data_IF_812058920472
#
_entry.id   IF_812058920472
#
_cell.length_a   1.000
_cell.length_b   1.000
_cell.length_c   1.000
_cell.angle_alpha   90.00
_cell.angle_beta   90.00
_cell.angle_gamma   90.00
#
_symmetry.space_group_name_H-M   'P 1'
#
loop_
_entity.id
_entity.type
_entity.pdbx_description
1 polymer ?
#
# COMPACT_ATOMS: atom_id res chain seq x y z
N UNK A 1 54.80 36.95 58.36
CA UNK A 1 54.52 35.89 57.43
C UNK A 1 53.01 35.20 57.78
N UNK A 2 52.05 35.29 56.56
CA UNK A 2 50.65 35.25 56.82
C UNK A 2 50.54 34.05 55.61
N UNK A 3 49.93 32.54 55.84
CA UNK A 3 49.98 31.89 55.06
C UNK A 3 48.83 31.59 54.53
N UNK A 4 48.21 31.81 52.98
CA UNK A 4 47.05 31.86 52.05
C UNK A 4 46.77 29.99 52.47
N UNK A 5 45.64 29.95 52.44
CA UNK A 5 44.79 28.58 52.42
C UNK A 5 44.60 29.05 50.72
N UNK A 6 44.56 27.96 49.79
CA UNK A 6 43.83 28.17 48.63
C UNK A 6 42.73 26.75 48.66
N UNK A 7 41.91 27.27 49.00
CA UNK A 7 40.80 26.23 48.93
C UNK A 7 40.11 25.93 47.73
N UNK A 8 40.92 24.62 47.06
CA UNK A 8 40.52 23.84 46.00
C UNK A 8 39.21 23.39 45.84
N UNK A 9 37.80 24.21 45.31
CA UNK A 9 36.67 23.72 45.27
C UNK A 9 37.20 22.44 43.61
N UNK A 10 36.67 21.29 43.63
CA UNK A 10 36.73 20.30 42.95
C UNK A 10 34.98 20.46 42.32
N UNK A 11 35.06 21.06 41.38
CA UNK A 11 33.61 20.77 40.66
C UNK A 11 33.35 19.16 39.85
N UNK A 12 32.33 18.61 40.32
CA UNK A 12 32.15 17.23 40.28
C UNK A 12 31.08 17.48 39.21
N UNK A 13 31.71 17.66 38.02
CA UNK A 13 30.62 17.55 36.76
C UNK A 13 29.57 16.14 36.90
N UNK A 14 29.02 16.25 37.10
CA UNK A 14 27.76 15.29 37.06
C UNK A 14 27.55 14.93 35.68
N UNK A 15 28.37 13.77 34.64
CA UNK A 15 28.04 13.73 33.07
C UNK A 15 26.24 13.37 32.72
N UNK A 16 26.08 13.92 32.67
CA UNK A 16 24.36 13.28 31.96
C UNK A 16 24.58 12.26 30.91
N UNK A 17 24.63 11.37 31.19
CA UNK A 17 24.55 10.17 30.21
C UNK A 17 23.78 10.54 29.62
N UNK A 18 23.50 10.77 28.26
CA UNK A 18 22.84 11.23 27.01
C UNK A 18 22.09 9.22 26.86
N UNK A 19 20.79 9.51 26.93
CA UNK A 19 19.67 8.15 26.53
C UNK A 19 20.72 7.93 25.07
N UNK A 20 21.06 6.35 25.52
CA UNK A 20 21.79 5.84 23.91
C UNK A 20 20.36 5.47 23.43
N UNK A 21 20.44 6.00 22.05
CA UNK A 21 19.57 6.19 21.11
C UNK A 21 19.50 4.27 20.93
N UNK A 22 18.20 3.73 21.09
CA UNK A 22 18.48 2.21 21.03
C UNK A 22 17.45 1.79 19.81
N UNK A 23 17.76 0.67 19.09
CA UNK A 23 16.57 -0.21 18.05
C UNK A 23 15.51 -0.54 19.29
N UNK A 24 13.85 -0.16 18.58
CA UNK A 24 12.73 -1.02 19.03
C UNK A 24 13.25 -1.78 20.37
N UNK A 25 12.55 -1.12 21.67
CA UNK A 25 12.18 -2.15 22.82
C UNK A 25 10.86 -2.83 22.65
N UNK A 26 11.39 -3.83 22.58
CA UNK A 26 9.69 -4.58 23.08
C UNK A 26 8.92 -3.91 24.26
N UNK A 27 9.68 -3.37 25.51
CA UNK A 27 9.08 -2.81 26.39
C UNK A 27 8.11 -1.57 25.91
N UNK A 28 8.61 -0.92 25.06
CA UNK A 28 8.06 -0.06 24.18
C UNK A 28 6.70 -0.21 23.60
N UNK A 29 6.38 -1.71 23.28
CA UNK A 29 5.62 -1.96 21.68
C UNK A 29 4.17 -1.72 22.64
N UNK A 30 4.18 -1.95 23.47
CA UNK A 30 2.51 -1.31 24.34
C UNK A 30 2.07 0.22 24.14
N UNK A 31 3.45 0.80 24.32
CA UNK A 31 2.87 2.46 24.35
C UNK A 31 3.15 3.24 23.01
N UNK A 32 3.64 2.56 21.86
CA UNK A 32 3.51 3.26 20.57
C UNK A 32 1.93 3.71 20.56
N UNK A 33 2.11 4.87 19.72
CA UNK A 33 0.74 5.34 19.12
C UNK A 33 0.60 5.44 17.74
N UNK A 34 -0.54 5.07 17.15
CA UNK A 34 -0.47 5.34 15.65
C UNK A 34 -0.25 6.64 15.61
N UNK A 35 0.36 7.35 14.15
CA UNK A 35 0.89 8.39 13.93
C UNK A 35 -0.76 8.55 13.57
N UNK A 36 -1.21 10.25 13.12
CA UNK A 36 -2.43 10.72 12.46
C UNK A 36 -2.75 10.24 11.19
N UNK A 37 -3.71 9.78 10.60
CA UNK A 37 -4.36 9.03 9.89
C UNK A 37 -3.74 10.06 8.15
N UNK A 38 -2.86 9.57 7.27
CA UNK A 38 -2.58 10.58 6.19
C UNK A 38 -3.60 11.13 5.33
N UNK A 39 -3.62 12.26 5.38
CA UNK A 39 -4.34 13.22 3.99
C UNK A 39 -4.83 12.36 2.82
N UNK A 40 -6.45 11.81 2.25
CA UNK A 40 -6.61 11.56 1.22
C UNK A 40 -6.87 12.59 0.25
N UNK A 41 -6.47 12.23 -0.89
CA UNK A 41 -6.42 13.25 -2.39
C UNK A 41 -7.11 12.55 -3.48
N UNK A 42 -8.29 13.86 -3.81
CA UNK A 42 -8.87 12.82 -4.85
C UNK A 42 -7.47 12.78 -6.33
N UNK A 43 -8.10 11.89 -6.83
CA UNK A 43 -7.09 11.62 -8.14
C UNK A 43 -8.31 11.42 -9.70
N UNK A 44 -6.86 12.04 -10.22
CA UNK A 44 -7.84 12.18 -11.55
C UNK A 44 -6.99 11.37 -12.78
N UNK A 45 -7.56 10.61 -13.15
CA UNK A 45 -6.82 9.19 -14.37
C UNK A 45 -7.13 8.87 -15.68
N UNK A 46 -5.94 9.22 -16.59
CA UNK A 46 -6.75 8.94 -17.75
C UNK A 46 -6.56 7.48 -17.94
N UNK A 47 -7.71 6.73 -18.67
CA UNK A 47 -8.04 5.87 -18.58
C UNK A 47 -6.78 5.27 -19.76
N UNK A 48 -6.61 5.50 -20.60
CA UNK A 48 -5.64 4.92 -21.65
C UNK A 48 -3.84 4.58 -21.27
N UNK A 49 -3.88 5.60 -20.22
CA UNK A 49 -2.65 5.11 -19.62
C UNK A 49 -2.87 4.54 -18.25
N UNK A 50 -3.69 4.46 -17.82
CA UNK A 50 -3.91 3.74 -16.19
C UNK A 50 -4.20 2.57 -16.59
N UNK A 51 -4.28 1.88 -15.69
CA UNK A 51 -4.46 0.28 -15.34
C UNK A 51 -5.37 -0.32 -13.47
N UNK A 52 -6.71 -0.66 -13.93
CA UNK A 52 -6.80 -1.24 -12.42
C UNK A 52 -6.58 -2.83 -11.79
N UNK A 53 -5.89 -2.59 -11.22
CA UNK A 53 -5.41 -4.01 -10.02
C UNK A 53 -6.54 -4.52 -9.50
N UNK A 54 -6.76 -5.79 -9.68
CA UNK A 54 -7.66 -6.69 -8.63
C UNK A 54 -6.81 -7.76 -8.26
N UNK A 55 -6.24 -7.57 -7.28
CA UNK A 55 -5.11 -8.86 -6.89
C UNK A 55 -5.69 -9.55 -5.75
N UNK A 56 -5.59 -10.96 -5.80
CA UNK A 56 -5.98 -11.95 -4.99
C UNK A 56 -7.60 -12.59 -4.45
N UNK A 57 -8.41 -11.48 -4.87
CA UNK A 57 -9.94 -11.74 -4.60
C UNK A 57 -10.39 -12.48 -4.64
N UNK A 58 -9.27 -14.08 -4.12
CA UNK A 58 -9.99 -15.30 -4.35
C UNK A 58 -10.73 -15.51 -3.08
N UNK A 59 -11.65 -17.01 -3.38
CA UNK A 59 -13.05 -17.09 -2.40
C UNK A 59 -11.30 -17.59 -0.78
N UNK A 60 -10.52 -18.40 -1.42
CA UNK A 60 -9.80 -18.55 -0.36
C UNK A 60 -9.27 -17.34 0.64
N UNK A 61 -8.77 -16.16 -0.08
CA UNK A 61 -8.16 -15.48 0.16
C UNK A 61 -9.10 -14.09 0.71
N UNK A 62 -9.78 -13.64 0.08
CA UNK A 62 -11.37 -12.90 0.34
C UNK A 62 -12.27 -13.33 1.26
N UNK A 63 -12.73 -14.47 0.73
CA UNK A 63 -13.83 -15.27 1.77
C UNK A 63 -13.88 -15.37 3.24
N UNK A 64 -12.33 -15.82 3.40
CA UNK A 64 -12.03 -15.58 4.85
C UNK A 64 -11.76 -14.30 5.75
N UNK A 65 -12.36 -13.11 5.19
CA UNK A 65 -11.66 -12.47 5.49
C UNK A 65 -13.37 -11.59 5.75
N UNK A 66 -13.72 -10.90 6.68
CA UNK A 66 -15.21 -10.33 6.93
C UNK A 66 -14.95 -8.89 5.86
N UNK A 67 -14.19 -8.13 6.67
CA UNK A 67 -13.71 -7.13 6.22
C UNK A 67 -13.38 -6.82 4.18
N UNK A 68 -12.91 -7.89 3.40
CA UNK A 68 -12.82 -8.21 2.28
C UNK A 68 -14.22 -7.96 1.60
N UNK A 69 -15.29 -9.38 2.49
CA UNK A 69 -16.65 -9.43 1.70
C UNK A 69 -16.95 -8.55 1.84
N UNK A 70 -17.30 -7.53 2.66
CA UNK A 70 -17.95 -6.05 2.89
C UNK A 70 -17.63 -4.77 1.88
N UNK A 71 -16.86 -5.34 1.23
CA UNK A 71 -15.76 -4.14 0.24
C UNK A 71 -16.49 -4.82 -1.44
N UNK A 72 -16.55 -5.86 -1.57
CA UNK A 72 -17.10 -6.02 -2.83
C UNK A 72 -17.92 -5.45 -3.79
N UNK A 73 -18.84 -5.16 -3.17
CA UNK A 73 -19.76 -4.03 -4.01
C UNK A 73 -19.17 -3.11 -4.91
N UNK A 74 -18.48 -2.26 -3.65
CA UNK A 74 -17.50 -1.06 -3.98
C UNK A 74 -15.72 -1.11 -5.18
N UNK A 75 -15.29 -2.47 -4.86
CA UNK A 75 -14.77 -3.15 -5.83
C UNK A 75 -15.11 -3.06 -7.24
N UNK A 76 -16.56 -3.90 -7.01
CA UNK A 76 -17.60 -4.15 -8.47
C UNK A 76 -17.83 -2.57 -8.74
N UNK A 77 -18.02 -1.99 -8.46
CA UNK A 77 -18.41 -0.37 -8.60
C UNK A 77 -17.20 -0.03 -9.36
N UNK A 78 -16.16 0.20 -8.78
CA UNK A 78 -15.06 0.24 -9.36
C UNK A 78 -14.17 0.14 -10.51
N UNK A 79 -14.55 -1.62 -11.11
CA UNK A 79 -14.33 -2.40 -11.77
C UNK A 79 -14.84 -1.72 -13.24
N UNK A 80 -16.44 -1.75 -12.74
CA UNK A 80 -17.34 -1.63 -13.97
C UNK A 80 -17.12 -0.12 -14.75
N UNK A 81 -16.73 0.79 -13.77
CA UNK A 81 -16.40 2.65 -13.97
C UNK A 81 -14.87 2.15 -14.89
N UNK A 82 -14.24 1.24 -14.37
CA UNK A 82 -12.46 1.02 -15.55
C UNK A 82 -13.05 0.85 -16.57
N UNK A 83 -14.33 -0.66 -16.69
CA UNK A 83 -14.22 -1.22 -17.96
C UNK A 83 -15.03 0.32 -18.72
N UNK A 84 -16.49 1.22 -18.31
CA UNK A 84 -16.85 1.60 -18.93
C UNK A 84 -15.78 3.27 -19.80
N UNK A 85 -14.55 2.95 -18.78
CA UNK A 85 -13.64 3.89 -19.98
C UNK A 85 -12.73 3.18 -20.74
N UNK A 86 -12.82 1.73 -20.68
CA UNK A 86 -11.84 1.36 -21.50
C UNK A 86 -10.42 1.24 -21.15
N UNK A 87 -10.25 1.29 -19.36
CA UNK A 87 -9.45 0.92 -18.72
C UNK A 87 -8.77 -0.31 -18.46
N UNK A 88 -7.42 -0.83 -18.87
CA UNK A 88 -7.23 -1.92 -18.73
C UNK A 88 -7.49 -2.41 -17.25
N UNK A 89 -7.64 -4.10 -17.19
CA UNK A 89 -8.19 -4.91 -15.71
C UNK A 89 -7.17 -5.37 -15.31
N UNK A 90 -6.38 -6.05 -14.70
CA UNK A 90 -5.83 -7.00 -14.51
C UNK A 90 -5.85 -7.48 -13.26
N UNK A 91 -5.58 -8.97 -12.94
CA UNK A 91 -6.03 -9.94 -12.10
C UNK A 91 -5.09 -10.53 -11.46
N UNK A 92 -4.67 -11.22 -9.99
CA UNK A 92 -4.01 -12.47 -9.99
C UNK A 92 -4.78 -13.08 -9.02
N UNK A 93 -4.96 -14.61 -9.78
CA UNK A 93 -5.54 -15.58 -9.12
C UNK A 93 -4.88 -16.81 -9.05
N UNK A 94 -3.91 -16.45 -8.11
CA UNK A 94 -2.75 -17.61 -7.77
C UNK A 94 -3.46 -18.92 -7.27
N UNK A 95 -2.60 -19.84 -7.72
CA UNK A 95 -3.10 -21.39 -7.90
C UNK A 95 -4.52 -21.85 -8.29
N UNK A 96 -5.28 -20.30 -9.30
CA UNK A 96 -6.25 -21.66 -10.27
C UNK A 96 -7.47 -20.92 -9.32
N UNK A 97 -7.35 -20.08 -8.29
CA UNK A 97 -8.55 -19.59 -7.47
C UNK A 97 -10.09 -18.76 -8.25
N UNK A 98 -11.23 -19.21 -7.82
CA UNK A 98 -11.83 -18.40 -8.58
C UNK A 98 -12.25 -16.91 -7.45
N UNK A 99 -13.00 -15.71 -8.21
CA UNK A 99 -13.20 -14.59 -7.51
C UNK A 99 -14.32 -15.05 -6.64
N UNK A 100 -14.07 -13.86 -5.12
CA UNK A 100 -15.04 -14.60 -4.68
C UNK A 100 -16.41 -14.35 -4.77
N UNK A 101 -16.75 -13.23 -5.81
CA UNK A 101 -17.96 -12.93 -6.26
C UNK A 101 -18.11 -12.74 -7.56
N UNK A 102 -18.97 -14.20 -8.50
CA UNK A 102 -18.98 -13.61 -10.10
C UNK A 102 -19.04 -12.07 -10.62
N UNK A 103 -19.84 -11.11 -9.83
CA UNK A 103 -19.40 -9.70 -10.08
C UNK A 103 -17.60 -9.32 -10.33
N UNK A 104 -17.00 -10.05 -9.83
CA UNK A 104 -15.20 -9.79 -10.00
C UNK A 104 -14.59 -10.77 -10.83
N UNK A 105 -15.38 -11.30 -11.51
CA UNK A 105 -15.14 -12.23 -12.60
C UNK A 105 -14.45 -11.62 -13.61
N UNK A 106 -13.36 -12.01 -14.21
CA UNK A 106 -12.59 -11.37 -15.11
C UNK A 106 -13.41 -11.80 -16.18
N UNK A 107 -13.57 -10.68 -17.39
CA UNK A 107 -14.00 -10.52 -18.74
C UNK A 107 -12.75 -11.17 -19.67
N UNK A 108 -13.59 -11.92 -20.92
CA UNK A 108 -12.87 -12.18 -21.99
C UNK A 108 -12.15 -11.06 -22.41
N UNK A 109 -10.46 -11.43 -22.20
CA UNK A 109 -9.65 -10.50 -23.33
C UNK A 109 -8.88 -9.29 -21.81
N UNK A 110 -9.51 -9.58 -20.73
CA UNK A 110 -8.77 -9.41 -19.41
C UNK A 110 -7.33 -10.15 -19.09
N UNK A 111 -6.48 -9.33 -18.59
CA UNK A 111 -5.15 -10.03 -17.52
C UNK A 111 -5.54 -10.81 -16.45
N UNK A 112 -4.86 -11.71 -16.58
CA UNK A 112 -5.23 -12.52 -15.43
C UNK A 112 -3.80 -13.64 -15.00
N UNK A 113 -3.19 -13.19 -14.27
CA UNK A 113 -2.33 -14.09 -13.74
C UNK A 113 -2.42 -14.75 -12.41
N UNK A 114 -2.44 -16.46 -12.72
CA UNK A 114 -2.32 -17.47 -12.08
C UNK A 114 -1.06 -17.80 -12.08
N UNK A 115 -0.01 -17.41 -11.58
CA UNK A 115 1.11 -17.98 -11.71
C UNK A 115 1.81 -17.67 -10.24
N UNK A 116 1.84 -16.24 -9.79
CA UNK A 116 2.51 -15.61 -9.32
C UNK A 116 1.72 -15.05 -7.81
N UNK A 117 2.37 -16.52 -6.80
CA UNK A 117 1.56 -16.40 -5.60
C UNK A 117 2.36 -15.13 -4.66
N UNK A 118 3.31 -15.13 -4.86
CA UNK A 118 4.02 -13.49 -4.00
C UNK A 118 3.47 -12.80 -3.55
N UNK A 119 3.64 -11.92 -2.76
CA UNK A 119 3.04 -10.29 -2.63
C UNK A 119 3.62 -9.17 -3.56
N UNK A 120 4.75 -9.49 -4.17
CA UNK A 120 5.21 -8.75 -5.22
C UNK A 120 4.32 -9.03 -6.65
N UNK A 121 3.60 -8.65 -7.33
CA UNK A 121 3.25 -9.42 -8.71
C UNK A 121 4.11 -8.71 -9.55
N UNK A 122 5.11 -8.15 -9.51
CA UNK A 122 6.17 -7.94 -10.44
C UNK A 122 7.18 -9.22 -10.39
N UNK A 123 7.10 -10.04 -9.44
CA UNK A 123 8.55 -10.73 -9.56
C UNK A 123 8.55 -11.36 -10.49
N UNK A 124 7.97 -12.06 -11.81
CA UNK A 124 8.43 -12.56 -13.10
C UNK A 124 8.28 -11.44 -13.95
N UNK A 125 8.40 -10.36 -14.20
CA UNK A 125 8.09 -9.42 -15.07
C UNK A 125 7.34 -9.50 -16.50
N UNK A 126 6.30 -10.44 -15.94
CA UNK A 126 5.29 -10.67 -16.65
C UNK A 126 4.06 -9.44 -16.93
N UNK A 127 4.08 -8.90 -15.18
CA UNK A 127 3.31 -7.70 -15.27
C UNK A 127 3.73 -6.28 -16.02
N UNK A 128 5.16 -6.43 -15.43
CA UNK A 128 6.02 -5.56 -16.28
C UNK A 128 5.78 -5.10 -17.73
N UNK A 129 5.79 -6.02 -18.16
CA UNK A 129 6.09 -5.85 -19.61
C UNK A 129 4.78 -5.63 -20.13
N UNK A 130 3.46 -6.46 -19.57
CA UNK A 130 2.39 -6.39 -20.02
C UNK A 130 1.66 -5.11 -19.93
N UNK A 131 1.90 -4.25 -18.82
CA UNK A 131 1.90 -2.75 -18.30
C UNK A 131 2.43 -2.03 -19.61
N UNK A 132 3.81 -2.19 -19.70
CA UNK A 132 4.26 -1.37 -20.22
C UNK A 132 4.37 -1.41 -22.18
N UNK A 133 3.69 -2.73 -22.40
CA UNK A 133 3.27 -2.78 -23.93
C UNK A 133 1.40 -2.32 -24.25
N UNK A 134 1.31 -1.55 -23.34
CA UNK A 134 -0.20 -1.17 -23.38
C UNK A 134 0.40 0.28 -22.93
N UNK A 135 1.44 1.09 -22.64
CA UNK A 135 1.99 2.16 -22.88
C UNK A 135 0.85 2.64 -21.20
N UNK A 136 0.83 1.83 -20.02
CA UNK A 136 0.53 2.47 -18.73
C UNK A 136 1.40 3.35 -18.56
N UNK A 137 1.41 4.20 -17.70
CA UNK A 137 2.02 4.92 -16.73
C UNK A 137 1.49 5.25 -15.18
N UNK A 138 0.49 4.71 -14.46
CA UNK A 138 -0.31 4.40 -13.81
C UNK A 138 -1.09 3.63 -13.48
N UNK A 139 -1.00 3.18 -12.26
CA UNK A 139 -1.68 1.80 -11.73
C UNK A 139 -2.68 1.97 -10.07
N UNK A 140 -3.86 1.95 -10.51
CA UNK A 140 -5.07 1.95 -9.23
C UNK A 140 -4.78 0.83 -8.88
N UNK A 141 -4.18 0.26 -7.22
CA UNK A 141 -3.92 -0.48 -6.62
C UNK A 141 -5.12 -1.11 -5.99
N UNK A 142 -6.04 -2.22 -6.29
CA UNK A 142 -6.89 -2.60 -5.09
C UNK A 142 -6.41 -4.16 -5.08
N UNK A 143 -6.21 -4.70 -3.79
CA UNK A 143 -5.46 -5.89 -3.22
C UNK A 143 -5.51 -6.59 -1.69
N UNK A 144 -5.76 -7.41 -1.53
CA UNK A 144 -6.00 -8.57 -0.49
C UNK A 144 -4.83 -9.73 -0.18
N UNK A 145 -3.88 -9.18 0.67
CA UNK A 145 -4.46 -7.95 1.42
C UNK A 145 -3.49 -6.72 1.71
N UNK A 146 -3.99 -5.61 2.83
CA UNK A 146 -3.27 -4.77 2.40
C UNK A 146 -1.57 -4.32 2.57
N UNK A 147 -1.43 -5.23 3.60
CA UNK A 147 0.02 -5.54 3.99
C UNK A 147 1.14 -6.22 2.91
N UNK A 148 0.22 -7.26 2.80
CA UNK A 148 0.58 -8.48 1.68
C UNK A 148 0.93 -7.65 0.22
N UNK A 149 0.15 -8.06 -1.03
CA UNK A 149 0.22 -7.69 -1.76
C UNK A 149 -0.15 -6.22 -1.97
N UNK A 150 -0.85 -5.41 -1.06
CA UNK A 150 -0.95 -3.93 -1.53
C UNK A 150 0.47 -3.29 -1.43
N UNK A 151 1.07 -3.44 -0.10
CA UNK A 151 2.27 -2.99 -0.05
C UNK A 151 3.31 -3.72 -0.57
N UNK A 152 3.44 -5.07 -0.85
CA UNK A 152 4.44 -5.61 -1.22
C UNK A 152 4.15 -5.63 -3.15
N UNK A 153 3.32 -5.31 -3.66
CA UNK A 153 3.09 -4.80 -5.08
C UNK A 153 3.66 -3.01 -5.56
N UNK A 154 2.89 -2.16 -4.25
CA UNK A 154 2.63 -0.97 -4.32
C UNK A 154 3.98 -0.16 -4.33
N UNK A 155 5.16 -0.54 -3.49
CA UNK A 155 6.09 -0.24 -3.78
C UNK A 155 7.23 -0.69 -5.06
N UNK A 156 7.20 -1.93 -5.38
CA UNK A 156 8.11 -1.69 -6.27
C UNK A 156 7.21 -1.74 -7.87
N UNK A 157 5.89 -1.16 -7.56
CA UNK A 157 5.10 -0.57 -9.25
C UNK A 157 6.05 1.40 -9.07
N UNK A 158 5.89 1.52 -7.95
CA UNK A 158 6.88 2.94 -7.75
C UNK A 158 8.28 2.80 -8.49
N UNK A 159 9.13 1.82 -7.67
CA UNK A 159 10.20 1.16 -8.31
C UNK A 159 10.74 1.28 -9.81
N UNK A 160 9.56 0.62 -10.25
CA UNK A 160 9.64 0.51 -12.18
C UNK A 160 9.15 1.89 -12.79
N UNK A 161 8.85 2.93 -12.09
CA UNK A 161 8.41 3.86 -12.61
C UNK A 161 6.93 4.49 -12.88
N UNK A 162 6.16 3.78 -12.19
CA UNK A 162 4.78 3.27 -12.05
C UNK A 162 4.28 4.81 -10.98
N UNK A 163 3.22 5.82 -11.33
CA UNK A 163 2.57 6.41 -10.08
C UNK A 163 1.24 5.64 -9.74
N UNK A 164 1.38 5.48 -8.33
CA UNK A 164 0.08 4.69 -7.64
C UNK A 164 -0.92 5.64 -7.00
N UNK A 165 -2.15 5.71 -7.73
CA UNK A 165 -3.56 5.73 -7.03
C UNK A 165 -3.69 4.44 -5.91
N UNK A 166 -3.79 5.09 -4.60
CA UNK A 166 -4.18 3.73 -3.54
C UNK A 166 -5.12 4.20 -2.62
N UNK A 167 -5.97 3.72 -3.54
CA UNK A 167 -7.76 3.71 -2.65
C UNK A 167 -7.80 2.58 -1.43
N UNK A 168 -7.44 3.84 -0.17
CA UNK A 168 -7.78 2.67 1.16
C UNK A 168 -8.66 1.70 1.15
N UNK A 169 -9.90 1.78 0.68
CA UNK A 169 -10.95 1.37 1.09
C UNK A 169 -11.30 0.28 -0.14
N UNK A 170 -10.46 0.01 -0.63
CA UNK A 170 -10.14 -1.32 -1.69
C UNK A 170 -9.25 -2.14 -1.21
N UNK A 171 -8.29 -2.03 -0.15
CA UNK A 171 -7.28 -2.52 0.06
C UNK A 171 -7.60 -3.40 2.09
N UNK A 172 -8.27 -4.32 1.97
CA UNK A 172 -8.49 -4.96 2.84
C UNK A 172 -7.97 -5.93 3.61
N UNK A 173 -7.92 -5.94 4.80
CA UNK A 173 -6.75 -6.63 5.56
C UNK A 173 -7.72 -7.74 6.38
N UNK A 174 -6.81 -8.34 7.51
CA UNK A 174 -7.37 -9.21 8.35
C UNK A 174 -7.91 -8.14 9.71
N UNK A 175 -7.27 -7.32 9.90
CA UNK A 175 -7.44 -6.02 10.94
C UNK A 175 -7.02 -4.27 10.32
N UNK A 176 -7.71 -3.58 11.06
CA UNK A 176 -7.58 -2.19 10.86
C UNK A 176 -6.12 -1.55 11.06
N UNK A 177 -5.23 -2.21 11.81
CA UNK A 177 -4.38 -1.86 12.04
C UNK A 177 -3.33 -2.45 10.89
N UNK A 178 -3.21 -3.37 9.90
CA UNK A 178 -2.76 -3.95 8.60
C UNK A 178 -2.81 -2.88 7.81
N UNK A 179 -4.42 -2.80 7.99
CA UNK A 179 -4.71 -1.45 6.39
C UNK A 179 -4.48 -0.19 6.98
N UNK A 180 -4.20 0.45 8.27
CA UNK A 180 -3.89 1.64 8.73
C UNK A 180 -1.96 1.58 8.46
N UNK A 181 -1.52 0.89 9.07
CA UNK A 181 -0.39 0.79 8.64
C UNK A 181 -0.24 1.03 7.34
N UNK A 182 -0.66 -0.14 6.80
CA UNK A 182 -0.15 -0.10 4.80
C UNK A 182 -0.68 1.59 4.76
N UNK A 183 -1.10 2.30 4.72
CA UNK A 183 -2.19 3.24 4.00
C UNK A 183 -1.02 4.39 4.89
N UNK A 184 -0.53 4.59 5.66
CA UNK A 184 0.67 5.40 6.45
C UNK A 184 1.63 5.11 6.09
N UNK A 185 2.01 3.83 5.32
CA UNK A 185 3.49 3.79 4.77
C UNK A 185 3.86 4.04 3.68
N UNK A 186 2.71 3.86 3.06
CA UNK A 186 2.57 4.51 1.28
C UNK A 186 2.24 6.04 1.25
N UNK A 187 1.27 6.55 2.48
CA UNK A 187 1.25 8.28 2.56
C UNK A 187 2.08 8.90 2.91
N UNK A 188 3.21 8.11 3.26
CA UNK A 188 4.07 9.54 4.01
C UNK A 188 4.99 8.49 5.01
N UNK A 189 4.25 7.55 5.87
CA UNK A 189 5.52 7.15 6.72
C UNK A 189 6.72 6.41 6.08
N UNK A 190 6.44 5.57 4.79
CA UNK A 190 7.47 5.05 4.17
C UNK A 190 9.06 6.03 3.38
N UNK A 191 9.83 5.29 2.78
CA UNK A 191 10.97 5.80 2.16
C UNK A 191 10.08 7.11 0.98
N UNK A 192 10.70 7.88 0.73
CA UNK A 192 9.91 9.27 0.41
C UNK A 192 10.30 8.60 -1.43
N UNK A 193 10.63 7.94 -1.56
CA UNK A 193 11.10 7.28 -3.11
C UNK A 193 9.92 6.69 -3.52
N UNK A 194 9.40 6.65 -2.99
CA UNK A 194 8.05 5.57 -2.77
C UNK A 194 6.93 6.48 -2.52
N UNK A 195 6.92 6.98 -1.35
CA UNK A 195 5.70 7.75 -1.16
C UNK A 195 5.34 9.15 -1.83
N UNK A 196 6.44 9.67 -3.06
CA UNK A 196 6.23 10.80 -3.76
C UNK A 196 5.30 10.38 -5.02
N UNK A 197 4.82 9.14 -5.10
CA UNK A 197 4.15 8.51 -6.60
C UNK A 197 3.18 7.91 -6.02
N UNK A 198 2.93 8.08 -4.75
CA UNK A 198 1.69 7.51 -4.29
C UNK A 198 0.69 8.34 -4.10
N UNK A 199 -0.65 8.52 -4.40
CA UNK A 199 -1.78 8.83 -3.73
C UNK A 199 -2.61 8.59 -3.19
N UNK A 200 -2.88 8.38 -2.20
CA UNK A 200 -3.88 7.93 -1.03
C UNK A 200 -5.10 8.41 -1.26
N UNK A 201 -6.22 7.91 -1.35
CA UNK A 201 -7.49 8.17 -2.09
C UNK A 201 -8.52 7.26 -1.45
N UNK A 202 -9.60 7.29 -1.52
CA UNK A 202 -10.79 6.23 -1.38
C UNK A 202 -11.33 6.13 -2.94
N UNK A 203 -12.05 4.95 -3.31
CA UNK A 203 -12.87 4.56 -4.67
C UNK A 203 -13.66 5.77 -5.14
N UNK A 204 -14.23 6.39 -4.38
CA UNK A 204 -15.23 7.21 -5.18
C UNK A 204 -15.11 8.79 -5.15
N UNK A 205 -13.36 9.04 -4.99
CA UNK A 205 -12.67 9.84 -5.22
C UNK A 205 -12.08 10.28 -6.58
N UNK A 206 -12.24 8.61 -6.98
CA UNK A 206 -11.55 8.81 -8.39
C UNK A 206 -12.58 8.99 -9.15
N UNK A 207 -11.68 10.00 -10.03
CA UNK A 207 -12.03 10.92 -11.69
C UNK A 207 -11.35 9.61 -12.63
N UNK A 208 -12.62 9.20 -13.70
CA UNK A 208 -11.67 8.85 -14.90
C UNK A 208 -12.27 9.98 -16.18
N UNK A 209 -10.95 10.49 -16.56
CA UNK A 209 -11.15 12.22 -17.58
C UNK A 209 -9.81 11.70 -18.24
N UNK A 210 -9.80 12.26 -19.64
CA UNK A 210 -9.01 12.44 -20.60
C UNK A 210 -9.28 13.22 -21.53
#
# INVERSE_FOLDING_TARGET
MRLGKYLCLAAVGTAMLAPRAMALDLNEWSSIQMPPPPELKPATVDPKTTALFLFDFMTENCGARPRCVEIVPKLKALQEKARAANMPVFYTLPGGGKPIDPALTPRQGELVDQKNGGPDKFLNDDLDQSLKAKGIKTVILCGTSAQGVGLGTGAPAVQRGYEVIYPIDCNPSESAFREAYTAWHMGGGGPPVTTKHVTLTRSDMIKFGG
#
